data_IF_736484628502
#
_entry.id   IF_736484628502
#
_cell.length_a   1.000
_cell.length_b   1.000
_cell.length_c   1.000
_cell.angle_alpha   90.00
_cell.angle_beta   90.00
_cell.angle_gamma   90.00
#
_symmetry.space_group_name_H-M   'P 1'
#
loop_
_entity.id
_entity.type
_entity.pdbx_description
1 polymer ?
#
# COMPACT_ATOMS: atom_id res chain seq x y z
N UNK A 1 59.67 -10.18 12.94
CA UNK A 1 58.68 -8.93 11.64
C UNK A 1 57.44 -9.95 11.06
N UNK A 2 57.66 -10.88 10.29
CA UNK A 2 56.50 -11.21 10.01
C UNK A 2 55.29 -12.31 10.27
N UNK A 3 55.60 -12.90 11.76
CA UNK A 3 54.63 -13.45 12.62
C UNK A 3 53.71 -12.14 13.31
N UNK A 4 54.36 -10.85 13.40
CA UNK A 4 53.12 -9.18 14.05
C UNK A 4 52.41 -8.76 12.53
N UNK A 5 52.99 -9.20 11.30
CA UNK A 5 52.42 -8.82 10.30
C UNK A 5 51.60 -9.30 10.05
N UNK A 6 51.67 -10.85 10.20
CA UNK A 6 50.89 -12.15 10.28
C UNK A 6 48.99 -11.79 10.93
N UNK A 7 49.40 -11.27 12.08
CA UNK A 7 48.26 -10.66 13.00
C UNK A 7 48.44 -9.42 12.86
N UNK A 8 48.40 -8.40 12.84
CA UNK A 8 47.92 -7.30 11.91
C UNK A 8 46.95 -7.50 11.24
N UNK A 9 47.43 -8.44 10.03
CA UNK A 9 46.48 -8.63 8.63
C UNK A 9 44.99 -9.57 9.30
N UNK A 10 45.39 -10.44 9.89
CA UNK A 10 44.23 -11.72 10.64
C UNK A 10 43.17 -10.38 11.69
N UNK A 11 43.82 -9.45 12.05
CA UNK A 11 43.34 -8.22 13.16
C UNK A 11 42.29 -7.64 11.84
N UNK A 12 42.90 -6.93 10.89
CA UNK A 12 42.35 -6.43 9.89
C UNK A 12 41.39 -6.92 9.30
N UNK A 13 41.40 -8.08 8.56
CA UNK A 13 40.41 -9.27 8.30
C UNK A 13 39.07 -9.10 9.44
N UNK A 14 39.22 -9.32 10.66
CA UNK A 14 38.35 -9.22 11.58
C UNK A 14 37.29 -8.37 11.74
N UNK A 15 37.85 -6.99 11.55
CA UNK A 15 37.49 -5.46 11.22
C UNK A 15 36.25 -5.70 10.08
N UNK A 16 36.75 -6.42 9.20
CA UNK A 16 35.06 -5.93 8.30
C UNK A 16 33.83 -7.04 8.35
N UNK A 17 34.03 -7.40 9.35
CA UNK A 17 32.77 -7.94 9.60
C UNK A 17 31.56 -7.24 11.03
N UNK A 18 32.04 -6.19 10.84
CA UNK A 18 30.53 -4.97 11.20
C UNK A 18 29.96 -4.85 10.42
N UNK A 19 29.20 -5.90 9.66
CA UNK A 19 28.03 -5.95 9.14
C UNK A 19 26.56 -5.97 9.36
N UNK A 20 26.59 -4.92 10.18
CA UNK A 20 24.40 -5.05 10.77
C UNK A 20 24.28 -4.06 10.94
N UNK A 21 24.06 -2.79 9.84
CA UNK A 21 22.94 -1.98 9.25
C UNK A 21 21.74 -2.63 9.14
N UNK A 22 21.18 -2.84 10.22
CA UNK A 22 19.74 -3.65 10.56
C UNK A 22 18.85 -2.28 9.66
N UNK A 23 17.16 -2.55 9.45
CA UNK A 23 16.88 -1.36 8.39
C UNK A 23 16.63 -0.07 9.80
N UNK A 24 16.34 0.90 9.02
CA UNK A 24 16.32 2.41 10.32
C UNK A 24 14.70 1.58 11.29
N UNK A 25 15.09 2.07 12.54
CA UNK A 25 14.09 2.00 13.50
C UNK A 25 13.04 3.18 13.80
N UNK A 26 13.51 4.25 12.93
CA UNK A 26 12.19 5.17 12.60
C UNK A 26 12.43 5.54 11.06
N UNK A 27 11.23 6.56 10.49
CA UNK A 27 11.63 6.83 9.14
C UNK A 27 11.01 6.12 8.08
N UNK A 28 10.61 6.18 7.05
CA UNK A 28 10.37 5.51 6.15
C UNK A 28 11.64 4.44 5.62
N UNK A 29 11.18 3.48 5.18
CA UNK A 29 12.61 3.03 4.23
C UNK A 29 12.57 2.42 2.66
N UNK A 30 13.80 1.78 2.37
CA UNK A 30 13.55 1.68 1.57
C UNK A 30 12.40 0.40 0.88
N UNK A 31 12.37 0.79 -0.21
CA UNK A 31 10.86 0.34 -1.26
C UNK A 31 11.89 -0.75 -2.03
N UNK A 32 11.23 -2.47 -2.46
CA UNK A 32 11.87 -3.01 -3.50
C UNK A 32 10.81 -2.90 -4.55
N UNK A 33 10.94 -1.97 -5.53
CA UNK A 33 10.07 -1.74 -6.64
C UNK A 33 9.71 -3.18 -7.18
N UNK A 34 8.70 -3.60 -7.97
CA UNK A 34 8.50 -4.20 -8.62
C UNK A 34 8.07 -5.87 -7.98
N UNK A 35 8.53 -5.62 -6.43
CA UNK A 35 8.06 -6.93 -5.98
C UNK A 35 8.00 -6.93 -4.45
N UNK A 36 7.72 -5.55 -3.26
CA UNK A 36 7.42 -5.71 -2.45
C UNK A 36 5.57 -5.51 -2.40
N UNK A 37 5.10 -6.37 -1.99
CA UNK A 37 3.64 -6.21 -1.87
C UNK A 37 2.95 -5.36 -1.23
N UNK A 38 1.81 -4.84 -1.20
CA UNK A 38 0.76 -4.30 -0.45
C UNK A 38 0.41 -4.42 0.49
N UNK A 39 0.88 -4.53 1.93
CA UNK A 39 -0.45 -5.22 3.33
C UNK A 39 -1.64 -5.08 3.01
N UNK A 40 -2.06 -4.21 2.47
CA UNK A 40 -3.34 -4.47 2.47
C UNK A 40 -3.70 -4.92 0.93
N UNK A 41 -3.92 -4.63 -0.11
CA UNK A 41 -4.46 -4.82 -1.25
C UNK A 41 -4.02 -6.01 -2.05
N UNK A 42 -2.67 -6.35 -1.31
CA UNK A 42 -1.87 -7.71 -1.95
C UNK A 42 -1.18 -7.64 -3.65
N UNK A 43 -1.21 -6.25 -3.89
CA UNK A 43 -0.73 -6.02 -5.40
C UNK A 43 0.93 -5.49 -4.95
N UNK A 44 1.36 -5.63 -6.11
CA UNK A 44 2.75 -5.22 -6.17
C UNK A 44 3.09 -3.87 -6.09
N UNK A 45 4.07 -3.28 -5.03
CA UNK A 45 4.30 -1.78 -5.39
C UNK A 45 4.70 -1.49 -6.56
N UNK A 46 3.78 -0.55 -7.45
CA UNK A 46 4.46 -0.05 -8.57
C UNK A 46 4.59 1.49 -9.07
N UNK A 47 4.24 2.24 -8.26
CA UNK A 47 4.23 3.75 -8.55
C UNK A 47 4.78 4.28 -7.16
N UNK A 48 6.18 4.59 -7.62
CA UNK A 48 7.13 5.61 -6.69
C UNK A 48 6.53 6.58 -6.18
N UNK A 49 5.73 7.75 -6.92
CA UNK A 49 4.91 8.62 -6.38
C UNK A 49 3.60 8.44 -5.26
N UNK A 50 3.05 7.70 -5.08
CA UNK A 50 1.82 7.35 -4.66
C UNK A 50 2.05 6.78 -3.46
N UNK A 51 3.03 5.28 -3.21
CA UNK A 51 3.21 4.82 -2.30
C UNK A 51 3.14 5.26 -1.12
N UNK A 52 2.46 4.50 0.47
CA UNK A 52 2.82 5.10 1.38
C UNK A 52 3.61 3.56 2.42
N UNK A 53 3.57 4.12 3.08
CA UNK A 53 3.82 3.33 4.20
C UNK A 53 3.94 3.58 5.58
N UNK A 54 3.70 2.52 6.66
CA UNK A 54 3.57 2.75 8.02
C UNK A 54 5.18 2.40 9.14
N UNK A 55 5.02 2.65 9.72
CA UNK A 55 5.29 2.04 10.91
C UNK A 55 4.80 2.17 12.10
N UNK A 56 5.15 0.58 12.61
CA UNK A 56 4.55 0.44 13.98
C UNK A 56 5.16 -0.23 14.79
N UNK A 57 4.77 -0.15 16.33
CA UNK A 57 6.45 -0.31 17.43
C UNK A 57 5.43 -1.44 18.50
N UNK A 58 5.37 -2.36 18.04
CA UNK A 58 4.85 -3.72 18.51
C UNK A 58 5.53 -3.37 20.54
N UNK A 59 4.92 -3.22 21.76
CA UNK A 59 4.97 -3.15 22.61
C UNK A 59 6.00 -5.08 23.20
N UNK A 60 5.89 -5.98 22.38
CA UNK A 60 6.25 -7.09 22.66
C UNK A 60 8.06 -7.50 21.62
N UNK A 61 7.78 -6.86 21.04
CA UNK A 61 9.34 -6.24 20.00
C UNK A 61 10.34 -5.54 19.94
N UNK A 62 11.58 -5.66 20.25
CA UNK A 62 12.66 -4.60 20.13
C UNK A 62 13.16 -3.56 19.17
N UNK A 63 11.86 -4.03 17.78
CA UNK A 63 12.51 -3.21 16.73
C UNK A 63 10.68 -2.98 16.12
N UNK A 64 10.58 -2.15 15.40
CA UNK A 64 9.77 -1.46 14.40
C UNK A 64 9.30 -2.65 13.60
N UNK A 65 7.85 -2.43 12.73
CA UNK A 65 7.82 -3.32 11.69
C UNK A 65 6.98 -2.31 10.35
N UNK A 66 7.84 -1.96 9.59
CA UNK A 66 7.60 -1.37 8.50
C UNK A 66 6.62 -2.07 7.37
N UNK A 67 5.56 -1.36 7.23
CA UNK A 67 4.24 -1.97 6.37
C UNK A 67 4.85 -1.06 5.30
N UNK A 68 4.68 -1.31 3.92
CA UNK A 68 4.53 -0.94 2.43
C UNK A 68 2.99 -0.47 2.45
N UNK A 69 2.89 0.23 1.14
CA UNK A 69 1.41 0.01 0.38
C UNK A 69 1.18 0.87 -0.80
N UNK A 70 0.32 0.59 -1.68
CA UNK A 70 0.17 0.71 -3.03
C UNK A 70 0.26 2.15 -3.18
N UNK A 71 -0.99 2.39 -2.41
CA UNK A 71 -0.99 4.07 -2.14
C UNK A 71 -1.46 4.32 -0.70
N UNK A 72 -1.72 5.58 -0.59
CA UNK A 72 -1.82 5.93 0.52
C UNK A 72 -3.63 6.24 1.40
N UNK A 73 -4.23 5.75 0.48
CA UNK A 73 -5.66 5.24 0.35
C UNK A 73 -5.61 3.65 0.76
N UNK A 74 -4.48 2.80 0.67
CA UNK A 74 -4.55 1.70 1.07
C UNK A 74 -3.88 1.35 2.32
N UNK A 75 -3.07 2.44 2.69
CA UNK A 75 -2.47 3.11 4.21
C UNK A 75 -3.58 2.94 5.28
N UNK A 76 -4.38 4.54 4.83
CA UNK A 76 -5.55 4.71 5.54
C UNK A 76 -6.53 3.38 5.82
N UNK A 77 -7.39 2.98 4.91
CA UNK A 77 -7.77 1.99 5.31
C UNK A 77 -7.65 0.73 5.85
N UNK A 78 -6.22 0.82 5.81
CA UNK A 78 -5.24 -0.75 6.75
C UNK A 78 -4.91 -0.25 8.34
N UNK A 79 -5.04 1.42 8.59
CA UNK A 79 -5.43 1.92 9.68
C UNK A 79 -6.34 1.78 10.45
N UNK A 80 -7.89 1.83 9.80
CA UNK A 80 -9.21 1.88 10.19
C UNK A 80 -9.41 0.41 11.02
N UNK A 81 -8.62 -0.19 10.19
CA UNK A 81 -8.88 -1.96 10.12
C UNK A 81 -8.58 -2.24 11.10
N UNK A 82 -7.13 -1.75 12.02
CA UNK A 82 -6.46 -1.97 12.54
C UNK A 82 -6.07 -0.62 14.06
N UNK A 83 -6.98 -0.72 14.97
CA UNK A 83 -7.45 0.64 15.77
C UNK A 83 -6.44 0.39 16.77
N UNK A 84 -5.58 -0.91 17.09
CA UNK A 84 -4.31 -0.42 17.79
C UNK A 84 -2.99 0.63 17.62
N UNK A 85 -3.19 0.40 16.34
CA UNK A 85 -2.15 1.36 15.15
C UNK A 85 -2.40 2.37 15.11
N UNK A 86 -3.01 2.34 14.70
CA UNK A 86 -4.28 3.92 14.27
C UNK A 86 -3.70 4.83 15.85
N UNK A 87 -4.04 4.47 16.90
CA UNK A 87 -4.25 5.20 18.16
C UNK A 87 -2.91 5.54 18.97
N UNK A 88 -1.87 4.45 18.45
CA UNK A 88 -0.71 4.41 18.97
C UNK A 88 0.35 6.12 18.75
N UNK A 89 0.66 6.84 19.24
CA UNK A 89 1.29 7.85 19.00
C UNK A 89 2.86 7.29 18.84
N UNK A 90 3.55 6.70 18.79
CA UNK A 90 4.52 6.12 17.84
C UNK A 90 4.18 6.03 16.40
N UNK A 91 2.84 5.55 15.96
CA UNK A 91 2.66 5.35 14.62
C UNK A 91 2.74 6.15 13.84
N UNK A 92 4.09 6.00 12.71
CA UNK A 92 4.74 6.90 11.52
C UNK A 92 4.15 6.55 10.82
N UNK A 93 3.52 7.53 9.89
CA UNK A 93 3.01 7.14 8.28
C UNK A 93 3.42 8.01 7.41
N UNK A 94 3.90 7.55 6.19
CA UNK A 94 5.10 8.12 5.65
C UNK A 94 3.89 7.94 4.20
N UNK A 95 4.20 9.20 2.88
CA UNK A 95 3.52 9.05 1.76
C UNK A 95 4.72 9.30 0.77
N UNK A 96 5.01 8.28 -0.14
CA UNK A 96 5.63 9.58 -1.54
C UNK A 96 5.49 10.34 -1.86
N UNK A 97 5.97 11.75 -2.11
CA UNK A 97 5.60 12.75 -2.66
C UNK A 97 5.45 12.97 -3.99
N UNK A 98 4.46 13.26 -4.83
CA UNK A 98 3.97 13.12 -6.08
C UNK A 98 4.65 13.60 -7.05
N UNK A 99 5.60 14.69 -6.79
CA UNK A 99 6.76 14.87 -7.80
C UNK A 99 8.08 13.98 -7.44
N UNK A 100 8.13 13.15 -6.52
CA UNK A 100 9.11 12.06 -6.88
C UNK A 100 10.54 12.90 -5.73
N UNK A 101 10.14 13.65 -4.83
CA UNK A 101 10.93 14.32 -4.33
C UNK A 101 11.17 13.41 -2.54
N UNK A 102 10.79 12.40 -3.05
CA UNK A 102 10.94 11.30 -1.61
C UNK A 102 9.82 10.75 -0.56
N UNK A 103 10.13 10.98 0.88
CA UNK A 103 9.01 10.70 1.62
C UNK A 103 8.62 11.87 2.47
N UNK A 104 6.89 11.90 2.56
CA UNK A 104 6.81 13.01 3.27
C UNK A 104 6.21 12.61 4.37
N UNK A 105 5.87 12.98 5.60
CA UNK A 105 4.94 13.13 7.11
C UNK A 105 3.92 13.12 6.71
N UNK A 106 2.84 11.86 6.04
CA UNK A 106 1.79 11.88 5.82
C UNK A 106 0.60 12.72 6.51
N UNK A 107 1.19 13.12 7.54
CA UNK A 107 -0.19 13.82 8.58
C UNK A 107 0.10 15.27 8.39
N UNK A 108 1.19 16.09 7.94
CA UNK A 108 1.68 16.95 7.33
C UNK A 108 1.65 17.30 5.68
N UNK A 109 1.73 16.34 5.01
CA UNK A 109 1.34 16.65 3.98
C UNK A 109 0.03 17.49 3.08
N UNK A 110 0.01 18.13 2.21
CA UNK A 110 -1.64 18.45 1.39
C UNK A 110 -1.30 17.25 0.41
N UNK A 111 -2.41 17.19 0.23
CA UNK A 111 -3.31 15.83 -0.67
C UNK A 111 -3.77 16.64 -1.99
N UNK A 112 -3.72 16.54 -2.92
CA UNK A 112 -4.49 17.29 -4.43
C UNK A 112 -4.92 15.96 -4.51
N UNK A 113 -6.42 16.61 -5.14
CA UNK A 113 -7.38 15.69 -5.93
C UNK A 113 -6.90 15.71 -7.29
N UNK A 114 -7.21 14.40 -7.96
CA UNK A 114 -7.31 14.14 -9.14
C UNK A 114 -5.92 13.52 -9.48
N UNK A 115 -5.49 13.30 -9.28
CA UNK A 115 -3.84 12.01 -9.44
C UNK A 115 -4.39 10.83 -9.22
N UNK A 116 -4.20 10.24 -10.39
CA UNK A 116 -4.03 8.64 -11.05
C UNK A 116 -3.52 7.69 -10.07
N UNK A 117 -4.22 7.05 -9.16
CA UNK A 117 -3.25 6.27 -7.87
C UNK A 117 -3.80 4.92 -8.21
N UNK A 118 -2.71 4.23 -7.93
CA UNK A 118 -2.82 2.24 -8.19
C UNK A 118 -4.02 1.93 -7.88
N UNK A 119 -4.86 2.66 -6.65
CA UNK A 119 -5.81 2.03 -6.08
C UNK A 119 -6.86 2.76 -6.11
N UNK A 120 -7.10 4.23 -7.22
CA UNK A 120 -7.99 4.89 -7.60
C UNK A 120 -8.63 5.92 -6.56
N UNK A 121 -7.85 5.95 -5.72
CA UNK A 121 -8.44 6.84 -4.38
C UNK A 121 -8.02 8.57 -4.65
N UNK A 122 -7.30 8.28 -5.62
CA UNK A 122 -7.05 9.95 -6.37
C UNK A 122 -6.59 11.35 -5.90
N UNK A 123 -5.33 10.85 -4.61
CA UNK A 123 -4.36 11.82 -4.18
C UNK A 123 -3.07 11.56 -3.97
N UNK A 124 -2.61 12.65 -5.19
CA UNK A 124 -0.97 12.88 -4.44
C UNK A 124 -0.84 14.11 -3.46
N UNK A 125 0.31 13.58 -2.75
CA UNK A 125 0.71 14.07 -1.86
C UNK A 125 1.83 15.01 -2.01
N UNK A 126 1.86 16.70 -1.59
CA UNK A 126 3.46 17.34 -1.50
C UNK A 126 3.47 18.25 -0.10
N UNK A 127 4.82 18.69 -0.32
CA UNK A 127 4.72 19.77 0.92
C UNK A 127 4.10 20.99 0.62
N UNK A 128 4.14 21.59 -0.65
CA UNK A 128 3.55 22.54 -0.84
C UNK A 128 1.98 22.99 -0.51
N UNK A 129 1.30 23.90 0.07
CA UNK A 129 0.06 24.15 0.08
C UNK A 129 -0.52 24.73 -1.82
N UNK A 130 -1.79 24.07 -1.39
CA UNK A 130 -2.31 24.74 -3.10
C UNK A 130 -3.86 25.05 -2.69
N UNK A 131 -4.45 25.72 -3.56
CA UNK A 131 -6.04 26.09 -2.95
C UNK A 131 -6.52 24.61 -3.56
N UNK A 132 -7.76 24.45 -2.79
CA UNK A 132 -8.48 22.91 -2.86
C UNK A 132 -7.74 21.56 -2.78
N UNK A 133 -6.55 21.88 -2.10
CA UNK A 133 -5.47 20.89 -0.98
C UNK A 133 -6.33 20.46 -0.37
N UNK A 134 -6.42 19.23 0.19
CA UNK A 134 -6.55 18.93 1.42
C UNK A 134 -5.72 18.28 2.42
N UNK A 135 -5.88 18.67 3.55
CA UNK A 135 -5.04 18.03 4.79
C UNK A 135 -4.92 16.55 5.12
N UNK A 136 -4.34 16.09 6.13
CA UNK A 136 -4.34 14.66 6.05
C UNK A 136 -6.09 13.96 6.78
N UNK A 137 -6.45 14.87 7.91
CA UNK A 137 -8.07 14.58 8.24
C UNK A 137 -9.00 14.78 7.04
N UNK A 138 -9.14 15.40 6.17
CA UNK A 138 -9.71 15.58 5.13
C UNK A 138 -9.67 14.49 3.78
N UNK A 139 -8.10 14.33 3.36
CA UNK A 139 -7.70 13.56 2.92
C UNK A 139 -8.28 11.92 3.77
N UNK A 140 -8.37 12.04 4.19
CA UNK A 140 -8.77 10.27 5.06
C UNK A 140 -10.56 10.12 5.21
N UNK A 141 -11.08 11.35 5.25
CA UNK A 141 -12.55 11.28 4.76
C UNK A 141 -12.90 11.11 3.33
N UNK A 142 -12.05 11.97 2.56
CA UNK A 142 -11.86 11.44 0.96
C UNK A 142 -11.70 10.07 0.91
N UNK A 143 -11.12 9.30 1.06
CA UNK A 143 -10.53 7.85 1.42
C UNK A 143 -11.84 7.01 1.98
N UNK A 144 -12.25 7.12 2.75
CA UNK A 144 -13.07 6.72 2.91
C UNK A 144 -14.48 6.49 2.47
N UNK A 145 -14.81 7.99 1.88
CA UNK A 145 -15.89 8.46 0.82
C UNK A 145 -15.82 7.26 -0.44
N UNK A 146 -14.93 7.73 -0.92
CA UNK A 146 -14.13 6.62 -2.52
C UNK A 146 -14.35 4.92 -1.48
N UNK A 147 -13.65 4.16 -0.99
CA UNK A 147 -14.02 2.90 -0.12
C UNK A 147 -15.68 2.50 -0.07
N UNK A 148 -16.33 3.41 0.78
CA UNK A 148 -17.25 3.29 0.38
C UNK A 148 -18.05 3.02 -0.63
N UNK A 149 -17.72 3.79 -1.71
CA UNK A 149 -18.10 3.48 -2.89
C UNK A 149 -17.80 2.32 -3.78
N UNK A 150 -17.07 2.05 -3.60
CA UNK A 150 -16.50 0.79 -4.58
C UNK A 150 -16.84 -0.53 -3.81
N UNK A 151 -17.13 -0.40 -2.43
CA UNK A 151 -17.51 -1.46 -1.90
C UNK A 151 -19.30 -1.47 -2.29
N UNK A 152 -20.26 -0.31 -2.33
CA UNK A 152 -21.04 -0.66 -2.42
C UNK A 152 -21.62 -1.29 -3.72
N UNK A 153 -20.48 -0.93 -5.00
CA UNK A 153 -20.94 -1.66 -5.95
C UNK A 153 -20.82 -2.94 -6.39
N UNK A 154 -19.25 -3.46 -5.35
CA UNK A 154 -19.04 -4.69 -4.82
C UNK A 154 -20.67 -5.58 -4.29
N UNK A 155 -21.43 -5.37 -3.56
CA UNK A 155 -22.53 -5.33 -3.25
C UNK A 155 -23.86 -5.45 -4.31
N UNK A 156 -23.70 -4.51 -4.86
CA UNK A 156 -24.45 -4.32 -6.03
C UNK A 156 -24.54 -5.34 -6.88
N UNK A 157 -23.22 -5.44 -7.59
CA UNK A 157 -22.97 -6.93 -8.16
C UNK A 157 -23.47 -8.16 -7.63
N UNK A 158 -22.71 -8.28 -6.25
CA UNK A 158 -23.71 -9.46 -6.02
C UNK A 158 -25.12 -9.54 -5.85
N UNK A 159 -25.52 -9.08 -5.79
CA UNK A 159 -26.69 -8.89 -5.77
C UNK A 159 -28.03 -9.59 -6.59
N UNK A 160 -27.20 -8.46 -8.11
CA UNK A 160 -27.56 -9.04 -9.63
C UNK A 160 -27.16 -10.51 -9.41
N UNK A 161 -26.07 -10.94 -9.22
CA UNK A 161 -25.20 -12.33 -9.68
C UNK A 161 -26.37 -13.30 -9.18
N UNK A 162 -26.71 -13.13 -7.71
CA UNK A 162 -27.99 -13.69 -6.90
C UNK A 162 -29.14 -13.70 -7.95
N UNK A 163 -29.79 -12.94 -8.28
CA UNK A 163 -30.98 -12.61 -8.78
C UNK A 163 -30.80 -13.32 -9.72
N UNK A 164 -29.97 -13.25 -10.82
CA UNK A 164 -29.82 -14.37 -12.36
C UNK A 164 -30.00 -16.01 -11.97
N UNK A 165 -29.15 -16.36 -10.85
CA UNK A 165 -29.19 -17.40 -10.11
C UNK A 165 -30.83 -17.96 -9.82
N UNK A 166 -31.50 -16.75 -9.27
CA UNK A 166 -32.93 -16.94 -9.00
C UNK A 166 -34.17 -17.19 -9.87
N UNK A 167 -33.60 -16.70 -11.21
CA UNK A 167 -34.59 -16.54 -12.37
C UNK A 167 -33.95 -17.40 -13.50
N UNK A 168 -35.30 -18.50 -14.08
CA UNK A 168 -34.99 -19.49 -14.48
C UNK A 168 -34.47 -19.11 -15.57
N UNK A 169 -33.86 -19.71 -16.97
CA UNK A 169 -33.87 -19.36 -17.92
C UNK A 169 -35.05 -19.99 -19.13
N UNK A 170 -35.69 -18.67 -19.85
CA UNK A 170 -36.71 -18.42 -20.06
C UNK A 170 -36.77 -19.61 -21.39
N UNK A 171 -37.66 -20.79 -21.44
CA UNK A 171 -37.25 -21.63 -22.45
C UNK A 171 -36.90 -21.32 -24.01
N UNK A 172 -37.38 -20.31 -24.03
CA UNK A 172 -36.80 -19.86 -25.47
C UNK A 172 -35.18 -19.13 -25.81
N UNK A 173 -34.26 -19.42 -24.77
CA UNK A 173 -33.01 -19.38 -24.92
C UNK A 173 -32.10 -20.70 -25.26
N UNK A 174 -33.11 -21.79 -24.71
CA UNK A 174 -32.60 -23.38 -24.73
C UNK A 174 -32.81 -23.61 -26.38
N UNK A 175 -33.10 -23.51 -26.80
CA UNK A 175 -33.97 -24.13 -28.50
C UNK A 175 -33.06 -23.81 -29.58
N UNK A 176 -31.95 -22.62 -28.69
CA UNK A 176 -30.90 -22.09 -29.71
C UNK A 176 -29.68 -23.01 -29.85
N UNK A 177 -29.43 -24.07 -28.88
CA UNK A 177 -28.19 -24.28 -28.99
C UNK A 177 -28.13 -25.73 -29.12
N UNK A 178 -28.96 -26.33 -30.25
CA UNK A 178 -29.23 -27.84 -30.95
C UNK A 178 -29.29 -27.53 -32.08
N UNK A 179 -28.46 -26.68 -32.88
CA UNK A 179 -28.18 -26.97 -34.42
C UNK A 179 -27.22 -27.07 -34.95
N UNK A 180 -26.32 -27.13 -34.61
CA UNK A 180 -24.88 -27.01 -35.81
C UNK A 180 -24.12 -27.97 -35.76
N UNK A 181 -24.31 -28.79 -36.53
CA UNK A 181 -23.22 -30.29 -37.24
C UNK A 181 -24.09 -31.92 -36.87
N UNK A 182 -24.56 -32.02 -38.32
CA UNK A 182 -24.70 -32.90 -38.94
C UNK A 182 -25.07 -32.61 -40.32
N UNK A 183 -24.14 -32.77 -40.91
CA UNK A 183 -24.00 -32.69 -42.43
C UNK A 183 -22.75 -33.36 -43.12
N UNK A 184 -22.89 -34.53 -43.24
CA UNK A 184 -22.26 -35.08 -45.03
C UNK A 184 -20.73 -35.15 -44.89
#
# INVERSE_FOLDING_TARGET
MARLFFLCLLLLLIGQLTGCSGPPNSGPGEVIWDRSACERCRMVLSDHRHAAQIRVFPADKKRSRLLQFDDIGCAVIWLEDNPSWKDDPKTEIWVADREGQGWLDARKAIYVKGDVTPMEYGLGAQVSAVAGGLDFPQAKAHIIEVEKRFNLHGVDLLKRLEERQKTPVPESEQAHKHTAGESQ
#
